data_IF_613101995257
#
_entry.id   IF_613101995257
#
_cell.length_a   1.000
_cell.length_b   1.000
_cell.length_c   1.000
_cell.angle_alpha   90.00
_cell.angle_beta   90.00
_cell.angle_gamma   90.00
#
_symmetry.space_group_name_H-M   'P 1'
#
loop_
_entity.id
_entity.type
_entity.pdbx_description
1 polymer ?
#
# COMPACT_ATOMS: atom_id res chain seq x y z
N UNK A 1 17.46 -11.26 -0.39
CA UNK A 1 17.08 -12.77 -1.68
C UNK A 1 15.49 -13.05 -1.90
N UNK A 2 14.91 -12.87 -1.32
CA UNK A 2 13.23 -12.93 -1.59
C UNK A 2 12.21 -11.96 -2.33
N UNK A 3 13.06 -10.73 -1.88
CA UNK A 3 12.48 -9.38 -2.81
C UNK A 3 12.68 -9.45 -4.20
N UNK A 4 14.35 -9.69 -4.15
CA UNK A 4 15.12 -9.29 -6.09
C UNK A 4 14.20 -11.10 -6.53
N UNK A 5 13.88 -11.92 -5.79
CA UNK A 5 13.19 -13.17 -6.45
C UNK A 5 11.86 -13.11 -6.70
N UNK A 6 11.37 -12.51 -6.38
CA UNK A 6 9.48 -12.46 -6.49
C UNK A 6 9.46 -11.92 -7.83
N UNK A 7 8.78 -12.98 -8.84
CA UNK A 7 8.74 -13.05 -10.29
C UNK A 7 7.38 -12.54 -10.43
N UNK A 8 7.01 -11.29 -9.67
CA UNK A 8 6.14 -9.98 -10.11
C UNK A 8 6.85 -8.37 -9.90
N UNK A 9 8.13 -8.37 -8.89
CA UNK A 9 8.91 -7.76 -9.20
C UNK A 9 9.68 -8.29 -10.49
N UNK A 10 10.05 -9.31 -10.80
CA UNK A 10 11.09 -9.51 -11.98
C UNK A 10 10.00 -9.22 -13.53
N UNK A 11 8.96 -9.56 -13.57
CA UNK A 11 8.06 -9.11 -14.47
C UNK A 11 7.60 -7.51 -14.80
N UNK A 12 6.88 -7.08 -13.28
CA UNK A 12 6.41 -5.74 -13.76
C UNK A 12 7.99 -4.49 -13.63
N UNK A 13 8.70 -4.89 -13.30
CA UNK A 13 9.86 -4.35 -12.98
C UNK A 13 10.90 -4.08 -14.21
N UNK A 14 11.56 -5.36 -14.59
CA UNK A 14 12.72 -5.61 -15.60
C UNK A 14 11.84 -5.54 -16.58
N UNK A 15 10.61 -6.58 -17.15
CA UNK A 15 10.25 -6.98 -18.15
C UNK A 15 9.43 -5.91 -18.58
N UNK A 16 8.01 -5.01 -17.81
CA UNK A 16 7.17 -3.96 -17.88
C UNK A 16 8.02 -2.57 -17.85
N UNK A 17 8.83 -2.42 -17.02
CA UNK A 17 9.40 -1.34 -16.90
C UNK A 17 8.49 -0.17 -16.13
N UNK A 18 7.63 -1.19 -15.12
CA UNK A 18 6.42 -0.35 -14.55
C UNK A 18 7.09 0.90 -13.70
N UNK A 19 6.40 1.94 -14.00
CA UNK A 19 6.30 2.84 -13.18
C UNK A 19 6.36 2.88 -11.65
N UNK A 20 5.56 1.99 -10.95
CA UNK A 20 5.74 1.57 -9.92
C UNK A 20 6.97 0.91 -9.22
N UNK A 21 8.07 0.99 -9.77
CA UNK A 21 9.50 0.52 -9.64
C UNK A 21 10.18 1.70 -9.10
N UNK A 22 9.33 2.93 -9.60
CA UNK A 22 10.38 4.39 -8.92
C UNK A 22 9.71 4.57 -7.77
N UNK A 23 8.35 4.26 -7.43
CA UNK A 23 7.85 4.70 -6.14
C UNK A 23 8.13 3.35 -5.06
N UNK A 24 8.47 2.39 -5.55
CA UNK A 24 9.61 1.75 -4.61
C UNK A 24 10.53 2.14 -4.37
N UNK A 25 11.55 2.78 -4.80
CA UNK A 25 12.78 3.06 -4.69
C UNK A 25 13.05 3.89 -4.00
N UNK A 26 11.37 5.07 -4.01
CA UNK A 26 11.63 6.53 -4.01
C UNK A 26 11.41 6.17 -2.17
N UNK A 27 10.53 4.84 -1.82
CA UNK A 27 10.05 4.65 -0.95
C UNK A 27 11.37 3.71 -0.04
N UNK A 28 12.11 3.14 -0.62
CA UNK A 28 13.03 2.84 0.21
C UNK A 28 14.09 3.51 0.25
N UNK A 29 14.29 4.68 -0.41
CA UNK A 29 15.02 5.49 0.10
C UNK A 29 14.47 6.44 0.88
N UNK A 30 13.27 6.88 0.81
CA UNK A 30 12.94 7.52 2.34
C UNK A 30 12.85 6.45 3.77
N UNK A 31 12.54 5.81 3.57
CA UNK A 31 12.48 4.82 4.74
C UNK A 31 13.96 4.49 5.27
N UNK A 32 15.38 4.42 4.37
CA UNK A 32 16.98 4.26 4.64
C UNK A 32 17.09 5.63 4.94
N UNK A 33 16.69 6.80 4.63
CA UNK A 33 16.98 7.84 5.23
C UNK A 33 16.04 8.18 6.48
N UNK A 34 15.02 7.72 7.00
CA UNK A 34 14.66 7.50 8.68
C UNK A 34 15.72 6.86 9.18
N UNK A 35 16.00 5.63 8.98
CA UNK A 35 16.93 4.71 9.73
C UNK A 35 17.65 5.35 10.12
N UNK A 36 18.48 5.80 8.78
CA UNK A 36 19.55 6.74 9.22
C UNK A 36 19.33 8.72 9.74
N UNK A 37 18.82 8.59 10.19
CA UNK A 37 17.84 10.11 10.43
C UNK A 37 18.50 11.08 9.91
N UNK A 38 18.34 10.94 8.24
CA UNK A 38 18.77 12.04 7.10
C UNK A 38 17.86 13.07 6.91
N UNK A 39 16.45 13.32 7.16
CA UNK A 39 14.88 13.22 7.40
C UNK A 39 14.41 14.28 6.41
N UNK A 40 15.63 15.47 6.25
CA UNK A 40 15.59 16.19 4.94
C UNK A 40 15.60 15.30 3.90
N UNK A 41 16.40 14.35 3.45
CA UNK A 41 16.34 13.38 2.29
C UNK A 41 14.92 12.11 2.28
N UNK A 42 14.32 12.05 3.85
CA UNK A 42 13.46 11.39 4.15
C UNK A 42 12.26 12.18 2.98
N UNK A 43 11.65 13.68 3.49
CA UNK A 43 10.69 14.16 2.73
C UNK A 43 10.97 14.37 0.90
N UNK A 44 12.24 14.40 1.30
CA UNK A 44 12.64 15.20 -0.50
C UNK A 44 12.19 13.53 -1.14
N UNK A 45 12.54 12.55 -0.60
CA UNK A 45 12.68 11.06 -1.23
C UNK A 45 10.83 10.78 -1.09
N UNK A 46 10.04 11.66 -0.15
CA UNK A 46 8.24 11.39 -0.49
C UNK A 46 8.17 11.94 -1.30
N UNK A 47 8.56 13.26 -1.47
CA UNK A 47 7.61 14.19 -2.55
C UNK A 47 8.21 13.59 -3.91
N UNK A 48 9.11 12.88 -3.89
CA UNK A 48 9.37 12.54 -5.16
C UNK A 48 8.75 11.22 -5.76
N UNK A 49 8.53 10.68 -4.54
CA UNK A 49 7.49 9.84 -4.06
C UNK A 49 5.85 10.26 -5.05
N UNK A 50 5.39 11.33 -4.54
CA UNK A 50 4.43 11.50 -4.61
C UNK A 50 4.48 11.86 -6.43
N UNK A 51 5.26 12.32 -6.93
CA UNK A 51 5.68 13.27 -8.53
C UNK A 51 5.38 11.68 -9.11
N UNK A 52 6.00 10.31 -8.74
CA UNK A 52 5.95 9.61 -9.45
C UNK A 52 4.40 9.19 -9.35
N UNK A 53 4.15 8.61 -7.97
CA UNK A 53 2.47 8.11 -7.48
C UNK A 53 1.94 8.93 -6.26
N UNK A 54 0.34 8.75 -6.34
CA UNK A 54 -0.12 9.71 -5.66
C UNK A 54 -0.26 8.35 -4.09
N UNK A 55 0.05 7.51 -4.18
CA UNK A 55 0.13 7.43 -2.90
C UNK A 55 1.29 7.65 -1.67
N UNK A 56 2.01 8.32 -2.07
CA UNK A 56 2.87 9.13 -1.03
C UNK A 56 2.47 9.70 -0.13
N UNK A 57 1.57 10.75 -1.36
CA UNK A 57 0.75 11.68 -0.23
C UNK A 57 -0.28 11.11 1.32
N UNK A 58 -0.45 9.88 1.17
CA UNK A 58 -0.99 9.68 2.51
C UNK A 58 0.33 9.44 3.80
N UNK A 59 1.71 8.86 3.29
CA UNK A 59 2.93 9.02 4.32
C UNK A 59 2.97 10.30 4.42
N UNK A 60 3.60 11.28 3.84
CA UNK A 60 3.85 12.59 4.12
C UNK A 60 3.58 13.27 5.06
N UNK A 61 2.09 12.86 5.65
CA UNK A 61 1.96 13.93 6.77
C UNK A 61 2.26 13.26 7.80
N UNK A 62 2.44 11.57 8.29
CA UNK A 62 2.63 10.92 9.13
C UNK A 62 4.50 11.16 9.13
N UNK A 63 4.97 11.48 8.11
CA UNK A 63 6.70 11.71 8.37
C UNK A 63 6.63 13.35 9.26
N UNK A 64 5.76 14.39 8.20
CA UNK A 64 5.88 15.32 8.61
C UNK A 64 5.55 15.37 10.42
N UNK A 65 4.00 14.60 10.61
CA UNK A 65 3.82 14.95 12.55
C UNK A 65 4.60 13.89 13.29
N UNK A 66 5.91 13.22 12.39
CA UNK A 66 7.00 12.54 13.23
C UNK A 66 7.96 13.46 13.81
N UNK A 67 7.88 14.32 12.54
CA UNK A 67 9.37 15.17 12.83
C UNK A 67 8.81 16.61 14.03
N UNK A 68 7.39 17.19 13.49
CA UNK A 68 7.12 18.07 14.21
C UNK A 68 7.27 17.38 15.80
N UNK A 69 6.63 16.22 16.37
CA UNK A 69 6.78 15.22 17.52
C UNK A 69 8.07 15.29 17.90
N UNK A 70 8.94 15.19 17.38
CA UNK A 70 10.64 15.33 17.63
C UNK A 70 11.17 16.49 17.57
N UNK A 71 10.09 17.89 17.56
CA UNK A 71 10.92 18.63 17.37
C UNK A 71 12.28 19.40 16.15
N UNK A 72 11.96 18.41 15.16
CA UNK A 72 13.04 18.56 14.06
C UNK A 72 12.94 19.69 12.97
N UNK A 73 12.49 20.90 13.84
CA UNK A 73 11.84 21.61 12.77
C UNK A 73 12.59 22.59 11.46
N UNK A 74 14.38 22.32 11.95
CA UNK A 74 15.41 22.75 11.29
C UNK A 74 15.19 21.74 9.99
N UNK A 75 15.02 20.72 10.22
CA UNK A 75 14.70 19.84 9.01
C UNK A 75 13.63 19.93 8.27
N UNK A 76 12.93 20.10 8.74
CA UNK A 76 11.02 20.43 8.25
C UNK A 76 11.31 21.95 7.53
N UNK A 77 11.94 23.03 7.92
CA UNK A 77 12.58 24.48 7.08
C UNK A 77 13.10 24.12 5.68
N UNK A 78 13.77 23.32 5.94
CA UNK A 78 15.30 23.06 4.89
C UNK A 78 14.46 22.18 3.70
N UNK A 79 13.85 20.92 4.07
CA UNK A 79 12.83 20.40 3.38
C UNK A 79 11.93 21.18 2.68
N UNK A 80 11.44 21.85 3.65
CA UNK A 80 10.20 22.84 2.66
C UNK A 80 10.64 23.64 1.54
N UNK A 81 12.00 24.21 2.09
CA UNK A 81 12.73 25.19 0.52
C UNK A 81 13.06 24.38 -0.52
N UNK A 82 13.37 23.40 0.15
CA UNK A 82 13.80 22.66 -0.96
C UNK A 82 12.27 21.45 -1.77
N UNK A 83 11.62 21.99 -1.52
CA UNK A 83 10.47 21.10 -2.09
C UNK A 83 9.98 22.34 -2.60
N UNK A 84 9.64 23.88 -2.10
CA UNK A 84 9.08 24.84 -3.02
C UNK A 84 9.82 25.41 -4.46
N UNK A 85 11.19 25.00 -4.08
CA UNK A 85 12.08 25.16 -5.15
C UNK A 85 12.14 23.96 -6.25
N UNK A 86 11.54 22.86 -6.04
CA UNK A 86 11.38 21.63 -6.52
C UNK A 86 9.43 22.05 -7.35
N UNK A 87 8.90 22.50 -6.76
CA UNK A 87 7.93 22.78 -6.99
C UNK A 87 7.61 24.12 -8.05
N UNK A 88 7.94 24.99 -7.91
CA UNK A 88 8.24 26.12 -8.86
C UNK A 88 9.41 25.61 -9.91
N UNK A 89 10.13 25.04 -9.96
CA UNK A 89 11.17 24.43 -11.04
C UNK A 89 9.83 23.75 -12.14
N UNK A 90 9.55 22.69 -11.12
CA UNK A 90 8.38 22.05 -12.35
C UNK A 90 7.19 23.33 -12.73
N UNK A 91 7.15 23.90 -12.09
CA UNK A 91 5.89 24.76 -12.64
C UNK A 91 6.24 25.97 -13.86
N UNK A 92 7.68 25.86 -13.81
CA UNK A 92 7.82 26.79 -14.92
C UNK A 92 8.20 25.85 -15.93
N UNK A 93 8.77 24.77 -15.94
CA UNK A 93 9.54 23.45 -17.03
C UNK A 93 8.39 22.57 -17.15
N UNK A 94 8.26 21.85 -16.49
CA UNK A 94 7.19 20.22 -16.71
C UNK A 94 5.67 20.58 -16.65
N UNK A 95 5.00 21.27 -15.32
CA UNK A 95 4.22 21.30 -14.94
C UNK A 95 3.28 22.49 -14.98
N UNK A 96 3.22 23.36 -16.18
CA UNK A 96 3.33 24.74 -16.12
C UNK A 96 1.83 25.03 -16.24
N UNK A 97 1.26 23.89 -16.09
CA UNK A 97 -0.42 24.32 -15.90
C UNK A 97 -1.12 23.70 -14.66
N UNK A 98 -2.23 24.16 -13.95
CA UNK A 98 -2.98 23.49 -13.29
C UNK A 98 -3.43 22.21 -13.86
N UNK A 99 -3.98 21.78 -14.74
CA UNK A 99 -4.32 20.91 -15.13
C UNK A 99 -3.10 19.94 -15.61
N UNK A 100 -2.25 20.26 -15.70
CA UNK A 100 -0.58 19.28 -15.84
C UNK A 100 -0.57 19.06 -14.50
N UNK A 101 -0.78 19.76 -13.43
CA UNK A 101 -0.48 19.37 -11.78
C UNK A 101 -1.77 18.15 -11.62
N UNK A 102 -3.05 18.74 -11.43
CA UNK A 102 -4.10 17.61 -11.63
C UNK A 102 -3.85 16.54 -12.39
N UNK A 103 -3.12 15.86 -13.50
CA UNK A 103 -2.56 15.07 -13.92
C UNK A 103 -2.33 13.97 -13.26
N UNK A 104 -1.32 14.36 -12.43
CA UNK A 104 -0.45 13.30 -11.23
C UNK A 104 -1.16 12.73 -10.44
N UNK A 105 -3.57 13.50 -10.25
CA UNK A 105 -3.89 12.53 -9.42
C UNK A 105 -4.76 11.25 -10.26
N UNK A 106 -4.16 11.25 -11.57
CA UNK A 106 -4.85 10.32 -12.45
C UNK A 106 -6.23 10.24 -12.67
N UNK A 107 -7.06 11.15 -13.02
CA UNK A 107 -8.60 11.10 -12.58
C UNK A 107 -9.73 10.24 -13.31
N UNK A 108 -8.43 9.65 -14.24
CA UNK A 108 -9.29 8.95 -15.47
C UNK A 108 -9.17 7.53 -14.94
N UNK A 109 -9.08 7.17 -13.06
CA UNK A 109 -9.38 6.03 -12.71
C UNK A 109 -10.11 6.18 -11.74
N UNK A 110 -10.65 7.51 -11.67
CA UNK A 110 -11.61 7.36 -10.31
C UNK A 110 -13.21 6.59 -10.09
N UNK A 111 -13.71 6.26 -11.49
CA UNK A 111 -14.59 5.58 -11.95
C UNK A 111 -14.51 3.82 -11.79
N UNK A 112 -13.12 3.27 -12.10
CA UNK A 112 -13.07 1.90 -12.29
C UNK A 112 -13.33 1.08 -11.00
N UNK A 113 -13.50 0.22 -10.98
CA UNK A 113 -13.38 -0.59 -9.85
C UNK A 113 -13.20 -2.23 -10.81
N UNK A 114 -11.65 -3.11 -10.01
CA UNK A 114 -11.40 -4.18 -10.28
C UNK A 114 -10.92 -4.78 -9.31
N UNK A 115 -11.00 -6.42 -9.64
CA UNK A 115 -9.60 -6.88 -8.22
C UNK A 115 -9.75 -6.41 -6.37
N UNK A 116 -11.17 -5.49 -6.55
CA UNK A 116 -10.98 -5.67 -4.79
C UNK A 116 -12.46 -5.81 -4.58
N UNK A 117 -12.52 -5.68 -3.45
CA UNK A 117 -13.65 -6.01 -2.40
C UNK A 117 -14.80 -4.97 -3.34
N UNK A 118 -14.90 -3.86 -3.18
CA UNK A 118 -16.24 -3.53 -4.36
C UNK A 118 -16.48 -4.32 -5.50
N UNK A 119 -15.38 -4.38 -6.17
CA UNK A 119 -15.87 -5.68 -7.23
C UNK A 119 -16.07 -6.94 -7.19
N UNK A 120 -15.74 -7.45 -6.41
CA UNK A 120 -16.60 -8.81 -5.36
C UNK A 120 -18.17 -8.14 -5.19
N UNK A 121 -18.42 -7.16 -4.38
CA UNK A 121 -20.00 -6.64 -4.37
C UNK A 121 -20.51 -6.70 -5.98
N UNK A 122 -19.88 -5.81 -6.90
CA UNK A 122 -20.21 -5.39 -8.18
C UNK A 122 -20.50 -6.94 -9.03
N UNK A 123 -19.96 -7.81 -8.90
CA UNK A 123 -20.00 -8.86 -9.99
C UNK A 123 -21.16 -10.10 -8.74
N UNK A 124 -21.00 -9.67 -7.95
CA UNK A 124 -22.27 -10.65 -6.90
C UNK A 124 -23.63 -10.34 -7.51
N UNK A 125 -23.31 -8.97 -6.80
CA UNK A 125 -24.70 -7.79 -7.39
C UNK A 125 -25.35 -8.41 -9.06
N UNK A 126 -24.38 -8.04 -9.57
CA UNK A 126 -24.79 -8.46 -10.92
C UNK A 126 -25.09 -9.85 -11.34
N UNK A 127 -24.58 -10.74 -11.11
CA UNK A 127 -24.74 -12.54 -11.14
C UNK A 127 -25.44 -13.23 -10.65
N UNK A 128 -25.78 -12.34 -9.13
CA UNK A 128 -26.56 -13.95 -8.08
C UNK A 128 -28.10 -12.96 -7.48
N UNK A 129 -28.34 -11.77 -7.68
CA UNK A 129 -29.07 -10.97 -7.81
C UNK A 129 -29.91 -9.91 -8.57
N UNK A 130 -31.70 -10.19 -8.91
CA UNK A 130 -32.01 -9.30 -9.73
C UNK A 130 -32.12 -7.68 -9.33
N UNK A 131 -31.00 -7.50 -9.38
CA UNK A 131 -30.88 -5.68 -9.10
C UNK A 131 -30.54 -5.15 -10.37
N UNK A 132 -31.15 -3.78 -10.21
CA UNK A 132 -31.18 -2.80 -11.35
C UNK A 132 -29.83 -2.32 -11.78
N UNK A 133 -29.36 -2.11 -12.66
CA UNK A 133 -27.91 -1.65 -12.98
C UNK A 133 -27.53 -0.10 -12.05
N UNK A 134 -29.08 0.90 -12.11
CA UNK A 134 -28.81 1.98 -10.99
C UNK A 134 -29.00 1.56 -9.79
N UNK A 135 -29.30 0.67 -9.45
CA UNK A 135 -29.25 0.26 -7.74
C UNK A 135 -28.51 0.03 -7.18
N UNK A 136 -27.61 -1.28 -8.28
CA UNK A 136 -26.15 -1.70 -7.69
C UNK A 136 -24.97 -0.94 -8.09
N UNK A 137 -24.83 -0.13 -8.70
CA UNK A 137 -24.13 1.34 -8.92
C UNK A 137 -23.95 2.26 -7.39
N UNK A 138 -25.15 2.33 -6.87
CA UNK A 138 -26.13 3.09 -6.00
C UNK A 138 -24.87 2.23 -4.59
N UNK A 139 -25.59 1.09 -4.51
CA UNK A 139 -24.88 -0.23 -3.55
C UNK A 139 -23.00 0.13 -3.26
N UNK A 140 -22.62 0.02 -4.87
CA UNK A 140 -21.25 -0.29 -4.78
C UNK A 140 -20.91 0.96 -4.16
N UNK A 141 -21.47 2.18 -4.85
CA UNK A 141 -20.68 3.49 -4.20
C UNK A 141 -20.82 3.80 -3.11
N UNK A 142 -21.74 3.63 -2.81
CA UNK A 142 -22.61 3.12 -0.67
C UNK A 142 -21.36 2.79 -0.17
N UNK A 143 -20.75 1.44 -0.56
CA UNK A 143 -19.66 0.74 0.01
C UNK A 143 -18.39 1.50 0.09
N UNK A 144 -18.00 1.73 -1.54
CA UNK A 144 -17.08 2.60 -1.31
C UNK A 144 -16.86 3.87 -0.71
N UNK A 145 -17.83 4.58 -0.58
CA UNK A 145 -17.44 5.90 0.36
C UNK A 145 -17.41 4.94 2.00
N UNK A 146 -18.33 4.22 1.92
CA UNK A 146 -17.83 3.53 3.68
C UNK A 146 -16.91 3.39 3.95
N UNK A 147 -16.12 2.14 2.71
CA UNK A 147 -14.62 1.96 2.97
C UNK A 147 -13.62 2.58 2.94
N UNK A 148 -13.55 3.83 2.64
CA UNK A 148 -13.03 4.98 2.56
C UNK A 148 -13.05 6.10 3.71
N UNK A 149 -14.54 5.73 4.25
CA UNK A 149 -14.48 6.91 5.58
C UNK A 149 -13.73 5.99 6.80
N UNK A 150 -13.84 4.82 6.76
CA UNK A 150 -13.71 3.46 7.77
C UNK A 150 -11.88 4.04 7.25
N UNK A 151 -11.05 3.81 6.09
CA UNK A 151 -10.11 4.15 6.07
C UNK A 151 -9.51 5.72 6.68
N UNK A 152 -9.82 6.60 6.37
CA UNK A 152 -9.51 7.80 7.32
C UNK A 152 -10.07 7.90 8.44
N UNK A 153 -10.81 6.72 8.91
CA UNK A 153 -10.63 7.38 10.32
C UNK A 153 -9.96 5.73 11.25
N UNK A 154 -9.31 4.86 10.22
CA UNK A 154 -8.18 4.22 10.80
C UNK A 154 -6.73 4.61 10.44
N UNK A 155 -6.70 5.17 9.65
CA UNK A 155 -5.65 6.30 9.31
C UNK A 155 -5.36 7.14 10.22
N UNK A 156 -6.58 8.32 10.70
CA UNK A 156 -6.32 9.19 11.36
C UNK A 156 -6.35 8.53 13.08
N UNK A 157 -6.44 7.39 13.83
CA UNK A 157 -6.31 6.70 14.90
C UNK A 157 -4.68 6.38 14.86
N UNK A 158 -4.20 5.86 13.49
CA UNK A 158 -2.69 5.68 13.44
C UNK A 158 -1.74 7.05 13.75
N UNK A 159 -2.74 7.98 13.29
CA UNK A 159 -1.78 9.74 13.26
C UNK A 159 -2.24 10.01 14.56
N UNK A 160 -3.21 9.75 14.96
CA UNK A 160 -3.64 10.38 16.86
C UNK A 160 -2.72 9.57 17.80
N UNK A 161 -2.22 8.44 17.36
CA UNK A 161 -1.33 7.28 18.23
C UNK A 161 0.12 7.70 18.16
N UNK A 162 0.63 8.18 17.03
CA UNK A 162 2.25 9.48 17.05
C UNK A 162 2.11 9.96 17.92
N UNK A 163 1.34 10.81 17.76
CA UNK A 163 1.24 11.51 19.12
C UNK A 163 1.09 11.35 20.78
N UNK A 164 0.41 10.33 21.10
CA UNK A 164 -0.34 10.08 22.31
C UNK A 164 1.06 8.75 22.55
N UNK A 165 1.59 8.09 21.93
CA UNK A 165 2.87 7.21 22.06
C UNK A 165 3.94 7.94 23.05
N UNK A 166 4.51 7.65 24.09
CA UNK A 166 5.49 8.11 24.79
C UNK A 166 6.76 7.85 23.68
N UNK A 167 7.35 6.75 23.63
CA UNK A 167 8.49 6.87 22.69
C UNK A 167 7.57 5.87 21.66
N UNK A 168 7.71 6.96 20.13
CA UNK A 168 7.82 6.23 19.06
C UNK A 168 9.01 6.87 17.92
N UNK A 169 9.20 5.58 17.85
CA UNK A 169 10.36 5.58 17.03
C UNK A 169 10.52 5.85 14.97
N UNK A 170 11.55 4.94 14.51
CA UNK A 170 11.47 5.50 12.99
C UNK A 170 10.76 4.58 12.77
N UNK A 171 11.02 2.85 13.57
CA UNK A 171 10.53 2.09 13.23
C UNK A 171 8.42 2.01 12.94
N UNK A 172 8.53 2.40 14.04
CA UNK A 172 6.91 2.68 14.42
C UNK A 172 6.53 3.56 13.24
N UNK A 173 6.80 3.95 12.78
CA UNK A 173 6.56 5.16 11.52
C UNK A 173 6.74 4.35 10.28
N UNK A 174 7.37 3.71 10.08
CA UNK A 174 7.53 3.15 8.75
C UNK A 174 6.88 1.44 9.11
N UNK A 175 6.57 1.37 10.18
CA UNK A 175 5.46 0.12 10.24
C UNK A 175 3.88 0.79 10.09
N UNK A 176 3.64 1.93 10.45
CA UNK A 176 2.35 2.43 10.48
C UNK A 176 2.06 2.91 9.10
N UNK A 177 3.08 3.44 8.21
CA UNK A 177 3.23 3.45 6.87
C UNK A 177 2.94 2.03 6.41
N UNK A 178 3.29 1.11 6.76
CA UNK A 178 3.09 -0.35 6.20
C UNK A 178 1.55 -0.67 6.04
N UNK A 179 1.05 -0.58 7.38
CA UNK A 179 -0.27 -1.15 8.04
C UNK A 179 -1.13 -0.31 7.03
N UNK A 180 -1.22 1.18 7.06
CA UNK A 180 -2.08 2.47 6.42
C UNK A 180 -1.85 1.77 4.69
N UNK A 181 -1.12 1.50 4.29
CA UNK A 181 -1.05 0.97 2.65
C UNK A 181 -1.30 -0.26 2.61
N UNK A 182 -1.20 -1.19 3.28
CA UNK A 182 -2.17 -1.88 3.51
C UNK A 182 -3.59 -2.90 3.61
N UNK A 183 -4.28 -1.65 4.41
CA UNK A 183 -5.15 -1.41 4.92
C UNK A 183 -6.42 -0.90 3.66
N UNK A 184 -5.42 0.27 3.45
CA UNK A 184 -5.83 0.69 2.06
C UNK A 184 -5.94 -0.15 0.99
N UNK A 185 -5.32 -1.06 0.66
CA UNK A 185 -5.20 -2.19 -0.49
C UNK A 185 -6.35 -2.89 -0.70
N UNK A 186 -6.15 -3.39 0.98
CA UNK A 186 -7.47 -4.36 0.62
C UNK A 186 -8.38 -4.09 1.27
N UNK A 187 -8.99 -2.83 1.82
CA UNK A 187 -10.49 -2.51 2.26
C UNK A 187 -10.71 -1.50 1.18
N UNK A 188 -10.09 0.13 0.91
CA UNK A 188 -10.64 0.70 0.35
C UNK A 188 -10.63 1.20 -1.21
N UNK A 189 -9.30 0.37 -1.82
CA UNK A 189 -8.95 0.57 -3.20
C UNK A 189 -9.76 0.12 -3.92
N UNK A 190 -10.59 1.18 -4.75
CA UNK A 190 -11.78 0.24 -5.63
C UNK A 190 -10.70 -0.30 -7.07
N UNK A 191 -9.97 0.25 -7.29
CA UNK A 191 -8.74 -1.01 -8.55
C UNK A 191 -7.91 -1.46 -7.74
N UNK A 192 -7.88 -2.86 -7.76
CA UNK A 192 -6.33 -2.92 -7.33
C UNK A 192 -5.41 -3.57 -8.39
N UNK A 193 -4.37 -3.14 -8.73
CA UNK A 193 -3.76 -4.32 -10.09
C UNK A 193 -2.73 -4.92 -9.41
N UNK A 194 -2.65 -5.83 -9.65
CA UNK A 194 -1.25 -6.84 -9.91
C UNK A 194 0.00 -6.49 -8.76
N UNK A 195 0.48 -5.41 -9.68
CA UNK A 195 2.01 -4.76 -8.89
C UNK A 195 1.38 -3.57 -7.98
N UNK A 196 0.18 -3.33 -7.12
CA UNK A 196 0.08 -2.64 -6.03
C UNK A 196 0.52 -3.16 -4.73
N UNK A 197 0.70 -4.04 -4.51
CA UNK A 197 1.18 -5.04 -3.24
C UNK A 197 2.82 -5.28 -3.51
N UNK A 198 3.32 -4.89 -4.39
CA UNK A 198 4.88 -4.73 -4.32
C UNK A 198 5.29 -3.68 -3.82
N UNK A 199 4.61 -2.68 -3.55
CA UNK A 199 4.60 -1.79 -2.33
C UNK A 199 4.80 -1.88 -1.04
N UNK A 200 4.49 -3.00 -0.77
CA UNK A 200 4.18 -3.44 1.05
C UNK A 200 5.52 -4.56 1.21
N UNK A 201 6.30 -4.70 -0.14
CA UNK A 201 7.45 -5.71 -0.06
C UNK A 201 8.77 -4.68 0.45
N UNK A 202 8.52 -3.52 -0.20
CA UNK A 202 9.58 -2.76 0.38
C UNK A 202 9.74 -2.21 1.74
N UNK A 203 8.52 -2.68 2.14
CA UNK A 203 8.26 -1.48 3.61
C UNK A 203 8.59 -3.24 4.50
N UNK A 204 8.47 -3.80 3.94
CA UNK A 204 8.28 -5.86 4.65
C UNK A 204 9.82 -6.27 4.89
N UNK A 205 10.59 -5.84 3.86
CA UNK A 205 12.42 -6.11 3.92
C UNK A 205 13.14 -5.15 5.03
N UNK A 206 12.48 -3.91 5.08
CA UNK A 206 13.42 -2.99 5.75
C UNK A 206 12.92 -3.09 7.14
N UNK A 207 11.42 -3.22 7.32
CA UNK A 207 11.19 -3.89 8.44
C UNK A 207 11.09 -5.16 8.98
N UNK A 208 11.82 -6.13 9.31
CA UNK A 208 12.59 -7.57 9.60
C UNK A 208 11.78 -7.62 10.68
N UNK A 209 11.43 -6.65 11.76
CA UNK A 209 10.79 -7.41 13.41
C UNK A 209 9.54 -7.53 12.97
N UNK A 210 8.64 -7.27 12.26
CA UNK A 210 7.21 -7.36 11.74
C UNK A 210 6.18 -8.32 10.81
N UNK A 211 6.93 -9.94 11.37
CA UNK A 211 6.84 -11.03 10.64
C UNK A 211 5.45 -11.08 10.36
N UNK A 212 4.67 -10.58 10.97
CA UNK A 212 3.19 -10.73 10.60
C UNK A 212 2.72 -10.13 9.31
N UNK A 213 3.20 -8.53 9.35
CA UNK A 213 3.34 -7.52 8.21
C UNK A 213 4.08 -8.10 6.80
N UNK A 214 5.14 -8.54 7.32
CA UNK A 214 6.09 -9.39 6.02
C UNK A 214 5.02 -10.64 5.28
N UNK A 215 4.47 -11.58 6.25
CA UNK A 215 3.79 -12.45 5.77
C UNK A 215 2.59 -11.88 5.42
N UNK A 216 1.67 -11.48 5.32
CA UNK A 216 0.67 -10.97 4.88
C UNK A 216 0.97 -10.21 3.68
N UNK A 217 1.85 -8.92 3.46
CA UNK A 217 2.52 -8.81 2.34
C UNK A 217 2.89 -9.77 1.16
N UNK A 218 3.51 -10.20 1.45
CA UNK A 218 4.20 -11.63 1.05
C UNK A 218 3.00 -12.27 0.17
N UNK A 219 1.95 -12.73 1.21
CA UNK A 219 0.77 -13.53 0.92
C UNK A 219 0.45 -12.86 -0.45
N UNK A 220 0.18 -11.50 -0.04
CA UNK A 220 -0.80 -10.14 -1.40
C UNK A 220 -0.24 -10.22 -2.15
N UNK A 221 1.26 -10.07 -2.31
CA UNK A 221 1.82 -9.93 -3.45
C UNK A 221 2.05 -11.47 -4.21
N UNK A 222 2.58 -12.55 -3.47
CA UNK A 222 1.73 -13.87 -4.53
C UNK A 222 0.48 -13.89 -4.51
N UNK A 223 -0.53 -14.09 -3.77
CA UNK A 223 -1.94 -14.28 -4.99
C UNK A 223 -2.43 -13.08 -5.97
N UNK A 224 -1.92 -11.83 -5.93
CA UNK A 224 -1.70 -11.10 -6.92
C UNK A 224 -1.19 -11.24 -8.16
N UNK A 225 -0.33 -11.62 -7.95
CA UNK A 225 0.60 -12.19 -9.28
C UNK A 225 -0.09 -13.72 -9.73
N UNK A 226 -0.44 -14.72 -9.59
CA UNK A 226 -1.04 -15.46 -9.33
C UNK A 226 -2.19 -15.30 -10.16
N UNK A 227 -2.67 -13.90 -10.48
CA UNK A 227 -3.91 -13.62 -11.10
C UNK A 227 -3.38 -12.42 -12.29
N UNK A 228 -2.62 -13.02 -12.77
CA UNK A 228 -2.12 -12.59 -14.80
C UNK A 228 -3.34 -13.16 -15.54
N UNK A 229 -4.37 -12.36 -15.33
CA UNK A 229 -5.74 -13.15 -16.31
C UNK A 229 -6.91 -12.24 -16.00
N UNK A 230 -7.99 -12.89 -16.76
CA UNK A 230 -9.47 -11.83 -16.98
C UNK A 230 -9.83 -11.76 -15.79
N UNK A 231 -9.27 -11.37 -14.25
CA UNK A 231 -10.26 -10.73 -13.22
C UNK A 231 -10.35 -9.45 -12.92
N UNK A 232 -10.44 -8.77 -14.29
CA UNK A 232 -11.00 -7.20 -14.47
C UNK A 232 -12.26 -7.55 -15.15
N UNK A 233 -12.63 -8.91 -15.61
CA UNK A 233 -14.06 -9.07 -16.10
C UNK A 233 -15.15 -9.27 -15.53
N UNK A 234 -16.64 -8.91 -15.93
CA UNK A 234 -17.77 -8.88 -15.19
C UNK A 234 -18.49 -10.18 -15.13
N UNK A 235 -17.61 -10.99 -15.50
CA UNK A 235 -18.18 -12.55 -15.34
C UNK A 235 -17.70 -13.60 -14.06
N UNK A 236 -18.95 -14.22 -13.40
CA UNK A 236 -18.38 -15.23 -12.24
C UNK A 236 -17.16 -15.37 -11.91
N UNK A 237 -16.19 -15.77 -12.97
CA UNK A 237 -15.21 -16.53 -12.51
C UNK A 237 -14.35 -15.02 -12.05
N UNK A 238 -14.55 -13.94 -12.44
CA UNK A 238 -13.85 -12.67 -11.74
C UNK A 238 -13.88 -12.84 -10.37
N UNK A 239 -14.84 -13.09 -9.69
CA UNK A 239 -15.07 -13.54 -8.09
C UNK A 239 -13.80 -14.47 -7.76
N UNK A 240 -13.94 -15.40 -8.13
CA UNK A 240 -12.45 -16.11 -7.66
C UNK A 240 -11.03 -15.66 -8.01
N UNK A 241 -11.23 -14.80 -8.72
CA UNK A 241 -9.37 -14.40 -8.75
C UNK A 241 -10.35 -12.96 -7.69
N UNK A 242 -10.79 -12.46 -7.58
CA UNK A 242 -10.90 -11.12 -6.47
C UNK A 242 -10.35 -11.60 -4.89
N UNK A 243 -11.58 -12.85 -4.70
CA UNK A 243 -11.33 -13.75 -3.27
C UNK A 243 -9.96 -14.18 -3.44
N UNK A 244 -9.32 -15.00 -4.36
CA UNK A 244 -7.84 -15.03 -4.49
C UNK A 244 -6.91 -13.91 -3.91
N UNK A 245 -7.08 -12.85 -4.64
CA UNK A 245 -6.16 -11.54 -4.84
C UNK A 245 -6.40 -11.09 -3.13
N UNK A 246 -7.50 -10.76 -2.94
CA UNK A 246 -7.68 -9.97 -1.69
C UNK A 246 -8.62 -11.08 -0.04
N UNK A 247 -9.24 -11.59 -0.73
CA UNK A 247 -9.14 -12.85 0.45
C UNK A 247 -8.61 -13.33 1.03
N UNK A 248 -7.54 -13.57 0.53
CA UNK A 248 -6.49 -15.18 0.92
C UNK A 248 -5.66 -13.58 2.28
N UNK A 249 -5.22 -12.94 1.64
CA UNK A 249 -4.27 -12.14 2.46
C UNK A 249 -4.80 -11.58 3.77
N UNK A 250 -6.44 -11.41 3.88
CA UNK A 250 -6.88 -11.01 4.48
C UNK A 250 -7.70 -12.16 5.66
N UNK A 251 -7.58 -13.66 5.17
CA UNK A 251 -7.44 -14.89 5.42
C UNK A 251 -6.68 -14.97 6.77
N UNK A 252 -5.13 -15.05 6.30
CA UNK A 252 -3.78 -15.23 6.90
C UNK A 252 -3.81 -13.79 7.83
N UNK A 253 -4.03 -12.59 7.61
CA UNK A 253 -3.75 -11.34 8.31
C UNK A 253 -5.20 -11.91 9.67
N UNK A 254 -6.34 -12.16 9.36
CA UNK A 254 -7.02 -12.59 10.88
C UNK A 254 -6.85 -13.89 11.31
N UNK A 255 -5.95 -14.64 10.48
CA UNK A 255 -5.44 -16.36 11.14
C UNK A 255 -4.21 -16.25 11.54
N UNK A 256 -3.60 -15.22 11.63
CA UNK A 256 -1.71 -15.04 12.14
C UNK A 256 -1.66 -15.43 13.03
N UNK A 257 -2.34 -15.85 14.45
CA UNK A 257 -1.98 -16.04 15.61
C UNK A 257 -2.01 -17.87 15.62
N UNK A 258 -3.06 -18.41 14.63
CA UNK A 258 -3.26 -20.11 14.59
C UNK A 258 -1.88 -20.44 13.10
N UNK A 259 -1.61 -19.41 12.86
CA UNK A 259 -0.91 -19.82 11.54
C UNK A 259 0.54 -19.71 12.08
N UNK A 260 1.22 -19.05 13.21
CA UNK A 260 2.28 -18.89 13.53
C UNK A 260 2.30 -20.26 14.68
N UNK A 261 1.19 -20.11 15.24
CA UNK A 261 1.26 -22.02 16.36
C UNK A 261 1.50 -23.04 15.27
N UNK A 262 1.09 -23.58 14.06
CA UNK A 262 1.24 -24.51 13.25
C UNK A 262 2.33 -24.26 12.70
N UNK A 263 3.18 -23.28 12.02
CA UNK A 263 4.86 -23.26 11.90
C UNK A 263 5.63 -23.54 13.35
N UNK A 264 4.96 -23.22 13.87
CA UNK A 264 6.05 -23.72 15.82
C UNK A 264 5.84 -24.74 15.88
N UNK A 265 5.23 -25.92 15.42
CA UNK A 265 4.83 -27.12 15.94
C UNK A 265 5.25 -27.89 14.71
N UNK A 266 5.01 -27.63 13.57
CA UNK A 266 6.01 -28.12 12.39
C UNK A 266 7.47 -28.11 12.68
N UNK A 267 7.60 -26.61 12.80
CA UNK A 267 9.36 -27.25 13.51
C UNK A 267 9.81 -27.87 14.28
N UNK A 268 8.72 -27.85 15.51
CA UNK A 268 9.35 -28.91 16.64
C UNK A 268 9.75 -29.92 16.22
N UNK A 269 8.16 -30.35 15.96
CA UNK A 269 7.96 -31.91 14.82
C UNK A 269 9.56 -32.21 13.79
N UNK A 270 9.85 -31.50 13.07
CA UNK A 270 11.04 -31.54 11.98
C UNK A 270 12.69 -31.36 13.02
N UNK A 271 12.61 -30.82 13.92
CA UNK A 271 13.75 -31.01 14.86
C UNK A 271 13.62 -32.31 15.56
N UNK A 272 12.87 -32.90 16.29
CA UNK A 272 12.51 -34.13 17.14
C UNK A 272 13.08 -35.23 16.36
N UNK A 273 12.22 -34.95 14.91
CA UNK A 273 13.14 -36.39 13.73
C UNK A 273 14.55 -36.30 13.76
N UNK A 274 15.47 -35.50 13.61
CA UNK A 274 16.62 -34.98 13.06
C UNK A 274 17.80 -35.86 14.69
N UNK A 275 16.96 -36.42 15.36
CA UNK A 275 17.94 -36.88 16.45
C UNK A 275 17.47 -38.53 16.90
N UNK A 276 16.98 -39.49 15.78
CA UNK A 276 16.99 -40.88 15.66
C UNK A 276 17.67 -41.01 14.34
#
# INVERSE_FOLDING_TARGET
MAYLINPILLNEYVANAHVDVFLCTTLIGLIGCLQHRRYVGAILAGVAGVLTKTLPLIWLPLVVGFLIKHRRWKALTIAAGITLLVIAGLSVTVLPTLDAWKSLLNPATAQTTARSLHHVLYVSLRSLTPVSSATRETIVAMAARLSFYGFILYAGCIYLRLFFKRQYAENDLVMDMGWITLVLFLFATPWLMPWYPTVLLSIAVLAPNASRFALVSLTFCLSAGAIVGPGSGMQLVSLVSCLLSVGVPIGVLLNYSRLRFLVQHLHRWHRGRAIV
#
